data_IF_699305589604
#
_entry.id   IF_699305589604
#
_cell.length_a   1.000
_cell.length_b   1.000
_cell.length_c   1.000
_cell.angle_alpha   90.00
_cell.angle_beta   90.00
_cell.angle_gamma   90.00
#
_symmetry.space_group_name_H-M   'P 1'
#
loop_
_entity.id
_entity.type
_entity.pdbx_description
1 polymer ?
#
# COMPACT_ATOMS: atom_id res chain seq x y z
N UNK A 1 -10.70 8.01 -17.14
CA UNK A 1 -9.40 7.42 -16.60
C UNK A 1 -7.95 8.44 -16.71
N UNK A 2 -7.90 9.32 -18.06
CA UNK A 2 -6.48 10.42 -17.71
C UNK A 2 -6.98 11.63 -16.42
N UNK A 3 -7.98 11.99 -16.49
CA UNK A 3 -8.33 12.48 -15.34
C UNK A 3 -7.70 12.12 -14.02
N UNK A 4 -7.97 10.96 -13.87
CA UNK A 4 -7.84 10.26 -12.40
C UNK A 4 -6.33 10.13 -12.64
N UNK A 5 -5.38 9.65 -13.59
CA UNK A 5 -4.31 9.48 -13.66
C UNK A 5 -3.57 10.55 -13.73
N UNK A 6 -3.94 11.60 -14.11
CA UNK A 6 -3.65 13.34 -14.12
C UNK A 6 -3.52 13.66 -12.26
N UNK A 7 -4.38 13.19 -11.61
CA UNK A 7 -4.47 13.78 -10.42
C UNK A 7 -3.64 13.36 -9.53
N UNK A 8 -3.08 11.81 -9.86
CA UNK A 8 -2.16 11.08 -9.10
C UNK A 8 -1.01 11.18 -9.36
N UNK A 9 -1.05 11.69 -10.82
CA UNK A 9 0.67 12.19 -10.63
C UNK A 9 1.15 14.09 -10.30
N UNK A 10 -0.24 14.68 -10.36
CA UNK A 10 -0.08 16.05 -9.60
C UNK A 10 -0.34 16.27 -7.66
N UNK A 11 -0.68 14.72 -7.14
CA UNK A 11 -0.43 14.48 -6.05
C UNK A 11 1.11 14.26 -5.81
N UNK A 12 1.58 13.75 -6.95
CA UNK A 12 3.24 13.09 -6.23
C UNK A 12 3.48 14.13 -6.52
N UNK A 13 3.49 15.41 -7.32
CA UNK A 13 4.41 16.44 -7.48
C UNK A 13 4.75 17.58 -5.97
N UNK A 14 3.20 17.67 -5.71
CA UNK A 14 3.01 18.70 -4.50
C UNK A 14 4.54 17.90 -3.30
N UNK A 15 4.43 16.08 -3.29
CA UNK A 15 4.78 15.89 -2.16
C UNK A 15 6.40 15.36 -2.23
N UNK A 16 7.69 16.73 -2.66
CA UNK A 16 8.52 15.87 -3.00
C UNK A 16 9.15 15.90 -1.63
N UNK A 17 9.40 16.04 -0.54
CA UNK A 17 10.07 15.29 0.55
C UNK A 17 10.03 14.18 1.05
N UNK A 18 8.35 14.11 0.64
CA UNK A 18 7.97 12.48 1.20
C UNK A 18 8.54 11.52 -0.04
N UNK A 19 8.22 11.71 -1.25
CA UNK A 19 8.63 11.13 -2.14
C UNK A 19 10.49 10.81 -2.11
N UNK A 20 11.18 11.85 -1.81
CA UNK A 20 12.77 11.22 -1.19
C UNK A 20 12.46 10.46 -0.02
N UNK A 21 11.61 10.52 0.83
CA UNK A 21 12.04 8.98 2.29
C UNK A 21 11.18 7.74 1.18
N UNK A 22 10.80 7.66 0.28
CA UNK A 22 10.27 6.44 -0.78
C UNK A 22 11.28 6.07 -1.23
N UNK A 23 12.29 6.60 -1.68
CA UNK A 23 13.18 6.60 -2.71
C UNK A 23 14.58 5.91 -1.76
N UNK A 24 14.48 6.09 -0.19
CA UNK A 24 15.70 5.57 0.57
C UNK A 24 15.39 4.70 1.10
N UNK A 25 13.82 4.89 1.65
CA UNK A 25 13.66 3.62 3.11
C UNK A 25 13.66 2.28 2.64
N UNK A 26 13.22 2.17 1.19
CA UNK A 26 13.33 0.65 0.99
C UNK A 26 15.02 0.35 0.20
N UNK A 27 15.63 1.26 0.10
CA UNK A 27 17.16 0.80 0.23
C UNK A 27 17.81 0.07 1.17
N UNK A 28 17.37 1.01 2.50
CA UNK A 28 17.65 0.57 3.58
C UNK A 28 16.71 -0.72 4.22
N UNK A 29 16.06 -0.56 3.56
CA UNK A 29 14.61 -1.86 4.23
C UNK A 29 15.30 -3.26 3.53
N UNK A 30 16.26 -3.23 2.43
CA UNK A 30 16.65 -4.09 1.75
C UNK A 30 17.51 -4.36 2.30
N UNK A 31 18.95 -3.87 2.50
CA UNK A 31 19.95 -3.65 2.60
C UNK A 31 19.92 -4.65 4.08
N UNK A 32 18.79 -4.17 5.15
CA UNK A 32 18.93 -4.86 6.27
C UNK A 32 18.07 -6.53 6.38
N UNK A 33 17.08 -6.69 5.10
CA UNK A 33 17.21 -8.17 5.10
C UNK A 33 18.15 -8.56 4.42
N UNK A 34 18.94 -8.31 3.48
CA UNK A 34 20.41 -9.12 3.08
C UNK A 34 20.91 -9.24 4.29
N UNK A 35 20.71 -8.81 5.65
CA UNK A 35 21.87 -8.49 6.96
C UNK A 35 21.28 -10.06 7.63
N UNK A 36 19.96 -10.25 7.43
CA UNK A 36 18.61 -10.45 8.74
C UNK A 36 19.10 -11.90 8.46
N UNK A 37 20.15 -13.08 7.09
CA UNK A 37 19.60 -14.13 6.86
C UNK A 37 18.92 -14.73 6.38
N UNK A 38 18.09 -14.17 6.11
CA UNK A 38 16.72 -14.07 5.00
C UNK A 38 17.12 -14.57 3.88
N UNK A 39 16.48 -15.79 3.20
CA UNK A 39 17.26 -16.32 2.00
C UNK A 39 16.61 -15.60 0.72
N UNK A 40 17.00 -15.50 -0.05
CA UNK A 40 17.08 -14.83 -1.43
C UNK A 40 15.48 -14.81 -1.96
N UNK A 41 15.30 -15.81 -1.74
CA UNK A 41 13.92 -16.01 -2.70
C UNK A 41 12.80 -15.87 -1.92
N UNK A 42 12.98 -15.53 -0.61
CA UNK A 42 11.83 -14.95 0.50
C UNK A 42 12.35 -13.81 0.31
N UNK A 43 12.83 -13.00 0.46
CA UNK A 43 13.23 -11.70 0.19
C UNK A 43 12.68 -11.23 -1.38
N UNK A 44 12.77 -11.51 -2.14
CA UNK A 44 12.12 -11.76 -3.85
C UNK A 44 10.75 -11.76 -3.69
N UNK A 45 10.08 -12.47 -2.86
CA UNK A 45 8.64 -13.12 -2.54
C UNK A 45 7.50 -11.78 -2.12
N UNK A 46 8.48 -12.03 -1.23
CA UNK A 46 7.78 -11.02 -0.08
C UNK A 46 8.10 -9.45 0.41
N UNK A 47 9.03 -8.92 -0.06
CA UNK A 47 9.67 -7.85 -0.22
C UNK A 47 8.85 -6.48 -1.23
N UNK A 48 8.43 -7.14 -2.41
CA UNK A 48 7.85 -6.11 -2.56
C UNK A 48 6.05 -5.80 -2.19
N UNK A 49 5.80 -6.92 -1.71
CA UNK A 49 4.20 -6.59 -0.66
C UNK A 49 4.70 -5.85 0.41
N UNK A 50 5.83 -6.27 1.34
CA UNK A 50 5.92 -5.59 2.34
C UNK A 50 6.01 -4.18 2.51
N UNK A 51 7.27 -3.59 1.33
CA UNK A 51 7.06 -2.13 1.31
C UNK A 51 6.03 -1.40 0.45
N UNK A 52 5.34 -2.27 -0.44
CA UNK A 52 4.24 -1.40 -0.57
C UNK A 52 3.59 -1.43 0.22
N UNK A 53 3.26 -2.07 0.86
CA UNK A 53 2.01 -1.86 1.90
C UNK A 53 2.97 -0.67 3.07
N UNK A 54 4.01 -0.79 3.10
CA UNK A 54 4.49 0.41 4.52
C UNK A 54 4.38 1.55 3.43
N UNK A 55 5.01 1.71 2.38
CA UNK A 55 5.11 2.97 1.67
C UNK A 55 3.80 3.56 1.22
N UNK A 56 2.36 2.70 1.64
CA UNK A 56 0.70 3.55 1.74
C UNK A 56 1.07 4.38 2.76
N UNK A 57 1.63 4.76 3.69
CA UNK A 57 1.60 5.38 4.94
C UNK A 57 2.12 7.18 4.18
N UNK A 58 3.14 6.98 2.86
CA UNK A 58 3.33 8.35 2.69
C UNK A 58 2.87 8.74 1.58
N UNK A 59 1.72 7.73 0.89
CA UNK A 59 0.95 8.05 -0.35
C UNK A 59 -0.18 8.37 0.20
N UNK A 60 -0.43 8.45 1.33
CA UNK A 60 -1.93 9.08 2.31
C UNK A 60 -1.88 10.25 3.19
N UNK A 61 -2.36 11.80 2.44
CA UNK A 61 -2.12 12.90 3.04
C UNK A 61 -3.56 13.57 3.58
N UNK A 62 -4.10 13.90 4.55
CA UNK A 62 -5.00 14.95 4.80
C UNK A 62 -5.18 15.78 3.49
N UNK A 63 -4.71 16.42 3.05
CA UNK A 63 -4.57 17.19 1.63
C UNK A 63 -5.17 16.60 0.28
N UNK A 64 -5.52 14.91 0.22
CA UNK A 64 -6.28 14.58 -0.88
C UNK A 64 -7.69 14.54 0.04
N UNK A 65 -7.86 14.74 1.06
CA UNK A 65 -9.57 14.78 1.29
C UNK A 65 -9.95 15.97 0.68
N UNK A 66 -9.20 17.11 0.94
CA UNK A 66 -9.63 18.65 0.60
C UNK A 66 -9.29 18.49 -1.11
N UNK A 67 -8.68 17.84 -1.39
CA UNK A 67 -8.84 17.68 -3.33
C UNK A 67 -9.57 16.42 -3.31
N UNK A 68 -10.71 15.74 -2.61
CA UNK A 68 -11.89 14.65 -3.28
C UNK A 68 -13.01 15.83 -3.39
N UNK A 69 -13.12 16.79 -2.23
CA UNK A 69 -14.31 17.60 -2.77
C UNK A 69 -14.82 17.68 -4.32
N UNK A 70 -13.99 18.38 -4.73
CA UNK A 70 -13.58 18.50 -6.36
C UNK A 70 -14.19 17.42 -7.12
N UNK A 71 -13.87 16.27 -6.76
CA UNK A 71 -14.09 14.68 -7.31
C UNK A 71 -15.41 14.03 -7.17
N UNK A 72 -15.78 14.80 -5.82
CA UNK A 72 -17.39 14.40 -5.46
C UNK A 72 -18.22 14.96 -6.79
N UNK A 73 -17.89 16.54 -6.82
CA UNK A 73 -18.39 17.28 -7.72
C UNK A 73 -18.46 16.46 -9.05
N UNK A 74 -17.84 15.43 -9.38
CA UNK A 74 -17.61 14.85 -10.94
C UNK A 74 -18.46 14.00 -10.53
N UNK A 75 -18.86 13.37 -11.55
CA UNK A 75 -19.92 12.14 -12.26
C UNK A 75 -19.55 10.58 -11.94
N UNK A 76 -18.19 10.53 -11.66
CA UNK A 76 -17.48 9.50 -11.20
C UNK A 76 -17.96 8.81 -9.90
N UNK A 77 -17.97 7.33 -9.73
CA UNK A 77 -18.45 6.60 -8.42
C UNK A 77 -17.42 6.51 -7.13
N UNK A 78 -17.69 6.59 -6.31
CA UNK A 78 -16.65 6.38 -5.14
C UNK A 78 -15.99 5.52 -5.03
N UNK A 79 -16.39 4.15 -5.43
CA UNK A 79 -15.63 2.82 -5.88
C UNK A 79 -14.61 2.82 -6.94
N UNK A 80 -15.02 3.49 -8.33
CA UNK A 80 -14.04 3.34 -9.16
C UNK A 80 -12.91 4.45 -9.23
N UNK A 81 -13.35 5.55 -8.03
CA UNK A 81 -12.07 6.44 -7.29
C UNK A 81 -11.36 5.63 -6.17
N UNK A 82 -11.92 4.76 -5.55
CA UNK A 82 -10.79 3.95 -4.84
C UNK A 82 -10.15 2.74 -5.50
N UNK A 83 -11.07 2.11 -6.20
CA UNK A 83 -10.38 0.73 -7.31
C UNK A 83 -8.83 1.59 -7.80
N UNK A 84 -9.03 2.47 -8.66
CA UNK A 84 -8.38 3.46 -9.56
C UNK A 84 -7.41 3.68 -8.57
N UNK A 85 -7.03 4.24 -7.22
CA UNK A 85 -6.40 4.73 -6.51
C UNK A 85 -5.52 3.49 -6.06
N UNK A 86 -5.91 2.44 -5.37
CA UNK A 86 -5.66 1.02 -5.16
C UNK A 86 -4.41 0.35 -6.48
N UNK A 87 -5.05 0.41 -7.65
CA UNK A 87 -3.83 -0.27 -8.72
C UNK A 87 -3.50 0.98 -8.96
N UNK A 88 -3.32 2.13 -8.79
CA UNK A 88 -2.55 3.26 -8.78
C UNK A 88 -0.93 2.83 -7.86
N UNK A 89 -1.46 2.96 -6.53
CA UNK A 89 -0.57 2.49 -5.35
C UNK A 89 0.00 1.45 -5.67
N UNK A 90 -0.60 0.19 -5.91
CA UNK A 90 0.16 -0.85 -5.80
C UNK A 90 0.70 -1.26 -6.80
N UNK A 91 0.32 -0.81 -8.17
CA UNK A 91 1.13 -1.45 -9.37
C UNK A 91 2.87 -0.31 -9.15
N UNK A 92 2.37 0.93 -8.56
CA UNK A 92 3.44 1.89 -8.53
C UNK A 92 4.80 0.87 -7.41
N UNK A 93 3.91 1.13 -6.26
CA UNK A 93 5.04 0.02 -5.74
C UNK A 93 5.68 -1.34 -5.99
N UNK A 94 4.75 -2.30 -6.56
CA UNK A 94 5.43 -3.28 -6.96
C UNK A 94 6.38 -2.89 -7.90
N UNK A 95 6.40 -2.39 -8.91
CA UNK A 95 7.39 -1.98 -10.19
C UNK A 95 8.76 -1.22 -9.78
N UNK A 96 8.14 -0.18 -8.98
CA UNK A 96 9.49 0.18 -8.09
C UNK A 96 10.26 -0.78 -7.08
N UNK A 97 9.80 -1.60 -6.54
CA UNK A 97 10.11 -2.52 -5.60
C UNK A 97 11.05 -3.85 -6.53
N UNK A 98 10.81 -4.44 -7.78
CA UNK A 98 10.93 -4.95 -8.89
C UNK A 98 12.64 -4.15 -9.29
N UNK A 99 12.23 -3.38 -9.70
CA UNK A 99 13.47 -2.25 -9.80
C UNK A 99 14.82 -2.45 -8.98
N UNK A 100 14.06 -2.59 -7.62
CA UNK A 100 14.82 -1.89 -6.74
C UNK A 100 15.60 -3.33 -6.33
N UNK A 101 14.91 -4.57 -6.12
CA UNK A 101 15.11 -6.11 -6.43
C UNK A 101 16.64 -6.52 -7.26
N UNK A 102 15.97 -5.99 -8.66
CA UNK A 102 16.64 -6.34 -9.79
C UNK A 102 18.06 -5.96 -9.62
N UNK A 103 18.35 -4.48 -9.24
CA UNK A 103 19.37 -4.03 -8.68
C UNK A 103 20.16 -4.00 -7.87
N UNK A 104 19.74 -4.41 -6.25
CA UNK A 104 20.21 -4.78 -5.64
C UNK A 104 21.05 -6.28 -5.39
N UNK A 105 20.17 -7.57 -6.23
CA UNK A 105 20.70 -8.45 -6.41
C UNK A 105 21.46 -8.43 -7.36
N UNK A 106 21.62 -7.74 -8.17
CA UNK A 106 22.40 -7.72 -9.67
C UNK A 106 24.31 -7.18 -9.07
N UNK A 107 23.82 -6.21 -8.38
CA UNK A 107 25.08 -5.39 -7.23
C UNK A 107 25.47 -6.86 -6.37
N UNK A 108 24.51 -7.30 -5.41
CA UNK A 108 25.32 -8.58 -4.80
C UNK A 108 26.02 -9.69 -5.88
N UNK A 109 25.61 -10.10 -6.67
CA UNK A 109 25.87 -10.86 -7.79
C UNK A 109 27.67 -10.57 -7.69
N UNK A 110 27.29 -9.36 -8.74
CA UNK A 110 28.44 -8.96 -8.98
C UNK A 110 29.62 -8.61 -7.74
N UNK A 111 29.03 -8.09 -6.60
CA UNK A 111 30.39 -7.98 -5.22
C UNK A 111 30.65 -9.50 -4.62
N UNK A 112 29.80 -10.31 -4.56
CA UNK A 112 29.87 -11.90 -3.90
C UNK A 112 29.91 -12.96 -4.78
N UNK A 113 30.08 -12.72 -6.21
CA UNK A 113 29.84 -14.07 -7.11
C UNK A 113 28.84 -15.20 -6.45
N UNK A 114 27.53 -14.18 -5.97
CA UNK A 114 26.26 -15.41 -5.87
C UNK A 114 25.88 -15.76 -7.12
N UNK A 115 26.16 -17.07 -7.85
CA UNK A 115 25.51 -17.66 -9.07
C UNK A 115 24.08 -17.47 -9.04
N UNK A 116 24.08 -18.11 -10.70
CA UNK A 116 22.43 -17.42 -10.75
C UNK A 116 21.38 -18.63 -9.60
N UNK A 117 20.54 -17.79 -9.18
CA UNK A 117 19.47 -19.12 -8.61
C UNK A 117 17.93 -18.57 -9.36
N UNK A 118 17.08 -20.35 -9.03
CA UNK A 118 16.08 -20.87 -9.86
C UNK A 118 14.71 -20.63 -8.74
N UNK A 119 14.13 -19.56 -9.00
CA UNK A 119 12.58 -19.48 -8.10
C UNK A 119 11.80 -20.92 -9.04
N UNK A 120 11.27 -21.35 -7.69
CA UNK A 120 10.50 -22.66 -8.12
C UNK A 120 9.14 -22.14 -8.59
N UNK A 121 7.89 -22.86 -9.32
CA UNK A 121 6.76 -22.50 -9.49
C UNK A 121 6.13 -21.85 -7.64
N UNK A 122 6.33 -22.30 -6.96
CA UNK A 122 5.52 -21.87 -5.83
C UNK A 122 6.54 -20.83 -5.80
N UNK A 123 7.23 -20.14 -5.86
CA UNK A 123 7.93 -18.59 -4.98
C UNK A 123 7.14 -17.60 -6.18
N UNK A 124 7.08 -17.83 -7.59
CA UNK A 124 6.18 -17.56 -8.33
C UNK A 124 4.62 -17.00 -8.33
N UNK A 125 3.85 -18.41 -7.79
CA UNK A 125 2.58 -18.28 -7.24
C UNK A 125 2.43 -17.43 -5.71
N UNK A 126 3.36 -17.93 -5.07
CA UNK A 126 3.96 -17.20 -3.05
C UNK A 126 3.59 -15.50 -3.54
N UNK A 127 4.59 -14.94 -5.15
CA UNK A 127 4.72 -13.58 -5.34
C UNK A 127 2.89 -13.19 -5.80
N UNK A 128 2.28 -13.69 -6.54
CA UNK A 128 1.19 -13.45 -7.39
C UNK A 128 0.22 -13.36 -6.03
N UNK A 129 0.43 -13.87 -5.27
CA UNK A 129 -0.42 -14.20 -3.72
C UNK A 129 -0.39 -13.18 -2.70
N UNK A 130 1.08 -12.62 -2.71
CA UNK A 130 1.17 -11.27 -1.75
C UNK A 130 1.22 -10.55 -2.58
N UNK A 131 0.44 -10.04 -3.51
CA UNK A 131 0.07 -9.09 -4.71
C UNK A 131 -1.25 -8.68 -4.70
N UNK A 132 -2.11 -10.13 -4.33
CA UNK A 132 -3.59 -9.87 -3.85
C UNK A 132 -3.93 -9.84 -2.72
N UNK A 133 -3.03 -10.00 -1.80
CA UNK A 133 -2.87 -9.74 -0.12
C UNK A 133 -2.76 -8.50 -0.41
N UNK A 134 -1.47 -7.52 -0.97
CA UNK A 134 -1.27 -6.22 -0.88
C UNK A 134 -2.63 -5.46 -1.49
N UNK A 135 -3.27 -5.96 -2.23
CA UNK A 135 -4.49 -4.97 -2.85
C UNK A 135 -5.40 -5.42 -1.82
N UNK A 136 -5.42 -6.49 -1.15
CA UNK A 136 -6.83 -6.81 -0.39
C UNK A 136 -6.53 -5.69 0.89
N UNK A 137 -5.13 -5.86 1.36
CA UNK A 137 -4.77 -5.24 3.10
C UNK A 137 -5.13 -3.72 2.82
N UNK A 138 -4.10 -3.06 1.64
CA UNK A 138 -4.69 -1.29 1.21
C UNK A 138 -6.20 -1.42 0.37
N UNK A 139 -6.95 -1.97 0.10
CA UNK A 139 -8.18 -2.02 0.10
C UNK A 139 -8.90 -1.52 1.35
N UNK A 140 -8.77 -2.70 2.06
CA UNK A 140 -9.00 -2.69 3.97
C UNK A 140 -8.85 -1.38 4.56
N UNK A 141 -7.67 -0.80 4.65
CA UNK A 141 -7.23 0.59 5.62
C UNK A 141 -7.89 1.46 4.71
N UNK A 142 -8.09 1.66 3.12
CA UNK A 142 -8.62 2.87 2.92
C UNK A 142 -10.18 3.03 2.86
N UNK A 143 -10.83 1.95 3.23
CA UNK A 143 -12.28 1.63 3.11
C UNK A 143 -13.41 2.72 3.95
N UNK A 144 -12.64 3.47 4.75
CA UNK A 144 -12.85 4.62 5.74
C UNK A 144 -13.57 5.91 4.26
N UNK A 145 -12.51 5.92 3.54
CA UNK A 145 -12.45 6.88 2.14
C UNK A 145 -14.19 6.88 1.97
N UNK A 146 -14.90 5.71 1.78
CA UNK A 146 -16.51 5.77 1.15
C UNK A 146 -17.28 6.75 2.20
N UNK A 147 -17.51 6.88 3.13
CA UNK A 147 -18.42 7.57 4.42
C UNK A 147 -17.96 8.41 5.66
N UNK A 148 -16.93 7.49 5.88
CA UNK A 148 -16.16 8.06 7.59
C UNK A 148 -16.74 7.62 8.40
N UNK A 149 -17.66 6.14 8.25
CA UNK A 149 -18.67 5.56 9.36
C UNK A 149 -17.71 4.91 10.15
N UNK A 150 -18.22 4.91 11.48
CA UNK A 150 -17.44 4.06 12.61
C UNK A 150 -16.53 2.68 12.41
N UNK A 151 -17.62 1.57 11.91
CA UNK A 151 -17.28 0.08 11.53
C UNK A 151 -16.00 0.62 10.52
N UNK A 152 -16.09 1.63 9.20
CA UNK A 152 -15.42 1.38 8.42
C UNK A 152 -13.98 2.47 8.92
N UNK A 153 -13.83 3.43 9.48
CA UNK A 153 -12.58 3.85 9.88
C UNK A 153 -12.08 2.50 11.10
N UNK A 154 -12.57 1.82 12.33
CA UNK A 154 -12.03 0.74 13.10
C UNK A 154 -11.18 -0.24 11.75
N UNK A 155 -11.95 -0.61 10.99
CA UNK A 155 -11.09 -1.61 10.25
C UNK A 155 -10.23 -0.44 9.81
N UNK A 156 -10.36 0.36 8.64
CA UNK A 156 -9.24 1.30 8.25
C UNK A 156 -8.19 1.64 9.17
N UNK A 157 -8.29 1.72 10.25
CA UNK A 157 -6.83 1.78 11.87
C UNK A 157 -6.21 0.49 11.76
N UNK A 158 -7.38 -0.65 11.68
CA UNK A 158 -6.57 -2.20 11.91
C UNK A 158 -5.77 -2.27 10.63
N UNK A 159 -5.89 -2.15 9.75
CA UNK A 159 -5.14 -2.35 8.52
C UNK A 159 -4.33 -1.46 8.48
N UNK A 160 -4.05 -0.24 8.90
CA UNK A 160 -2.81 0.63 8.86
C UNK A 160 -1.99 0.12 9.82
N UNK A 161 -2.25 0.08 10.72
CA UNK A 161 -1.44 -0.53 11.98
C UNK A 161 -0.64 -2.10 11.45
N UNK A 162 -1.26 -2.98 10.81
CA UNK A 162 -0.61 -3.64 9.91
C UNK A 162 0.34 -3.64 9.00
N UNK A 163 0.26 -2.09 8.02
CA UNK A 163 0.36 -1.94 7.33
C UNK A 163 1.85 -1.41 7.90
N UNK A 164 2.24 -0.68 8.92
CA UNK A 164 3.32 0.14 10.09
C UNK A 164 3.74 -1.26 10.24
N UNK A 165 3.36 -2.30 10.71
CA UNK A 165 3.91 -3.50 11.50
C UNK A 165 5.01 -4.35 10.63
N UNK A 166 4.35 -4.44 9.61
CA UNK A 166 4.55 -5.67 8.45
C UNK A 166 6.11 -5.86 7.98
N UNK A 167 6.74 -4.44 7.73
CA UNK A 167 8.01 -4.42 7.60
C UNK A 167 9.10 -5.02 8.69
N UNK A 168 8.90 -5.05 10.06
CA UNK A 168 9.38 -5.48 11.29
C UNK A 168 8.99 -6.60 11.60
N UNK A 169 7.69 -7.27 11.18
CA UNK A 169 7.22 -8.55 11.19
C UNK A 169 8.19 -9.68 10.47
N UNK A 170 8.57 -9.20 8.88
CA UNK A 170 8.78 -9.55 7.63
C UNK A 170 10.32 -9.78 8.15
N UNK A 171 11.08 -8.61 8.68
CA UNK A 171 12.66 -8.53 9.04
C UNK A 171 12.99 -9.91 10.08
N UNK A 172 11.98 -9.80 11.22
CA UNK A 172 12.00 -10.33 12.67
C UNK A 172 11.80 -11.68 12.45
N UNK A 173 10.71 -11.96 11.60
CA UNK A 173 9.97 -13.61 11.49
C UNK A 173 10.42 -13.99 10.22
N UNK A 174 10.78 -13.42 8.95
CA UNK A 174 10.77 -13.79 7.76
C UNK A 174 11.59 -15.10 7.75
N UNK A 175 12.27 -15.69 8.03
CA UNK A 175 13.07 -16.62 8.40
C UNK A 175 12.24 -17.74 8.22
N UNK A 176 11.07 -17.76 9.15
CA UNK A 176 9.98 -18.80 9.53
C UNK A 176 9.04 -18.88 8.87
N UNK A 177 9.02 -17.90 7.46
CA UNK A 177 7.76 -18.15 5.92
C UNK A 177 8.66 -18.88 5.45
N UNK A 178 7.99 -20.26 5.80
CA UNK A 178 8.00 -21.17 4.10
C UNK A 178 7.28 -20.77 2.86
N UNK A 179 7.72 -21.04 1.70
CA UNK A 179 6.79 -20.94 0.38
C UNK A 179 6.64 -22.31 0.10
N UNK A 180 5.26 -22.60 0.20
CA UNK A 180 4.96 -24.01 -0.10
C UNK A 180 3.35 -23.77 -0.75
N UNK A 181 2.44 -24.93 -0.96
CA UNK A 181 1.46 -24.97 -1.58
C UNK A 181 0.42 -24.54 -0.85
N UNK A 182 0.59 -24.43 0.38
CA UNK A 182 -0.04 -24.66 1.59
C UNK A 182 0.00 -22.99 1.98
N UNK A 183 0.69 -22.38 1.92
CA UNK A 183 1.24 -21.18 2.44
C UNK A 183 0.53 -20.34 1.09
N UNK A 184 0.91 -20.50 -0.35
CA UNK A 184 0.21 -19.91 -1.49
C UNK A 184 -1.61 -19.91 -1.21
N UNK A 185 -2.36 -20.67 -1.05
CA UNK A 185 -3.27 -21.07 -0.95
C UNK A 185 -3.73 -20.50 0.04
N UNK A 186 -3.14 -20.16 1.42
CA UNK A 186 -3.71 -19.31 2.83
C UNK A 186 -3.59 -18.00 2.63
N UNK A 187 -2.61 -18.08 2.24
CA UNK A 187 -2.24 -16.13 1.33
C UNK A 187 -3.43 -15.77 0.19
N UNK A 188 -3.88 -16.29 -0.49
CA UNK A 188 -4.66 -16.31 -1.62
C UNK A 188 -6.48 -16.18 -0.98
N UNK A 189 -6.49 -17.17 -0.03
CA UNK A 189 -7.86 -17.35 0.65
C UNK A 189 -8.14 -16.29 1.39
N UNK A 190 -6.98 -16.00 2.18
CA UNK A 190 -7.25 -14.62 3.17
C UNK A 190 -7.22 -12.77 2.62
N UNK A 191 -6.27 -13.22 1.02
CA UNK A 191 -6.77 -11.83 0.14
C UNK A 191 -8.01 -11.57 -0.40
N UNK A 192 -8.95 -12.70 -0.93
CA UNK A 192 -10.01 -12.74 -0.83
C UNK A 192 -10.99 -12.35 -0.14
N UNK A 193 -10.78 -12.85 0.81
CA UNK A 193 -12.34 -12.87 2.10
C UNK A 193 -11.47 -11.11 2.23
N UNK A 194 -10.88 -10.47 2.93
CA UNK A 194 -10.21 -9.41 3.04
C UNK A 194 -10.52 -8.45 2.11
N UNK A 195 -10.36 -9.10 1.09
CA UNK A 195 -11.20 -7.83 -0.33
C UNK A 195 -12.53 -7.50 -0.42
N UNK A 196 -13.30 -9.03 -0.13
CA UNK A 196 -14.47 -9.16 -0.05
C UNK A 196 -15.55 -8.08 0.96
N UNK A 197 -14.86 -8.28 2.27
CA UNK A 197 -15.20 -6.96 2.92
C UNK A 197 -14.76 -5.67 2.93
N UNK A 198 -13.81 -5.44 2.08
CA UNK A 198 -13.68 -4.02 1.67
C UNK A 198 -14.57 -3.21 0.81
N UNK A 199 -14.30 -4.63 -0.27
CA UNK A 199 -15.74 -4.01 -1.25
C UNK A 199 -17.03 -3.77 -0.66
N UNK A 200 -17.87 -4.67 -0.09
CA UNK A 200 -18.80 -4.95 0.62
C UNK A 200 -19.13 -3.44 1.41
N UNK A 201 -18.00 -2.62 2.07
CA UNK A 201 -18.08 -1.28 2.56
C UNK A 201 -18.52 -0.24 1.73
N UNK A 202 -17.23 -0.25 0.18
CA UNK A 202 -17.24 0.46 -0.66
C UNK A 202 -18.32 0.78 -0.87
N UNK A 203 -19.30 -0.39 -1.41
CA UNK A 203 -20.36 -0.70 -2.17
C UNK A 203 -21.76 -0.05 -1.89
N UNK A 204 -21.40 -0.20 -0.32
CA UNK A 204 -22.54 0.65 0.86
C UNK A 204 -22.23 1.72 1.24
N UNK A 205 -21.55 2.56 0.44
CA UNK A 205 -21.05 4.33 0.86
C UNK A 205 -22.09 5.27 0.53
N UNK A 206 -22.60 5.76 1.72
CA UNK A 206 -23.37 7.61 1.17
C UNK A 206 -22.85 8.39 1.27
N UNK A 207 -22.98 9.09 -0.30
CA UNK A 207 -22.30 9.86 -0.62
C UNK A 207 -22.29 11.47 0.12
N UNK A 208 -23.79 11.63 0.55
CA UNK A 208 -24.09 12.43 1.51
C UNK A 208 -23.33 12.53 2.43
N UNK A 209 -23.03 11.61 3.47
CA UNK A 209 -22.84 11.10 4.54
C UNK A 209 -21.42 11.45 4.50
N UNK A 210 -20.37 11.31 3.29
CA UNK A 210 -19.31 11.59 3.27
C UNK A 210 -18.86 13.17 2.61
N UNK A 211 -19.77 13.57 2.07
CA UNK A 211 -19.70 15.12 1.85
C UNK A 211 -19.55 16.06 3.69
N UNK A 212 -20.95 15.80 4.00
CA UNK A 212 -21.03 16.49 5.10
C UNK A 212 -19.62 16.17 6.10
N UNK A 213 -18.71 14.87 6.12
CA UNK A 213 -17.75 14.51 7.10
C UNK A 213 -16.19 15.24 6.35
N UNK A 214 -16.22 15.70 4.96
CA UNK A 214 -14.98 15.96 4.87
C UNK A 214 -15.19 17.02 5.01
N UNK A 215 -16.53 18.23 4.91
CA UNK A 215 -16.91 19.50 5.27
C UNK A 215 -16.66 19.63 6.25
N UNK A 216 -16.76 19.03 7.67
CA UNK A 216 -16.58 18.97 8.74
C UNK A 216 -14.65 19.04 9.16
N UNK A 217 -14.48 18.10 8.61
CA UNK A 217 -12.90 18.29 8.75
C UNK A 217 -12.28 18.92 8.01
N UNK A 218 -12.66 19.63 7.48
CA UNK A 218 -12.13 21.01 6.32
C UNK A 218 -12.09 21.69 7.46
N UNK A 219 -13.09 21.82 8.30
CA UNK A 219 -13.50 23.10 9.00
C UNK A 219 -12.76 23.00 10.40
N UNK A 220 -12.62 21.84 10.46
CA UNK A 220 -11.61 21.86 11.92
C UNK A 220 -10.00 21.66 11.41
N UNK A 221 -9.57 21.20 10.18
CA UNK A 221 -8.38 21.84 9.55
C UNK A 221 -8.20 23.34 9.57
N UNK A 222 -8.59 24.06 8.75
CA UNK A 222 -8.27 25.42 8.91
C UNK A 222 -8.86 26.50 9.98
N UNK A 223 -9.48 26.08 11.02
CA UNK A 223 -9.36 26.17 12.15
C UNK A 223 -8.70 25.78 13.35
N UNK A 224 -7.77 24.80 12.75
CA UNK A 224 -6.71 24.66 13.78
C UNK A 224 -5.14 25.25 13.18
N UNK A 225 -5.29 25.85 11.94
CA UNK A 225 -4.45 26.19 11.44
C UNK A 225 -4.41 28.13 11.72
N UNK A 226 -5.83 28.42 11.99
CA UNK A 226 -5.77 29.73 11.83
C UNK A 226 -5.39 29.86 13.89
N UNK A 227 -5.36 28.93 14.30
CA UNK A 227 -4.94 29.19 15.77
C UNK A 227 -3.43 29.25 16.11
N UNK A 228 -2.70 28.48 14.87
CA UNK A 228 -1.17 28.55 15.08
C UNK A 228 -0.49 29.72 14.63
N UNK A 229 -1.02 30.46 13.81
CA UNK A 229 -0.76 31.90 13.50
C UNK A 229 -1.05 32.93 14.09
N UNK A 230 -1.65 32.59 15.75
CA UNK A 230 -1.70 33.76 16.71
C UNK A 230 -0.63 33.95 17.73
#
# INVERSE_FOLDING_TARGET
MNALFWKSLQAMKHRKPRLAVLFILPIIYLYALYRSGLSQETILVFFPATFTLFSSVIHFSMEDIIGSESILAASISIQKIWLWNLIFIVASGYVYSIILLTAGTGLLNLVKGIGDFSLSVYDEMQFIANLALCFAFLGAATCHYADYSFGKQMTASVFALIHLACPFVFLIWGSRLEVNQNSVWITLATAVFIFLIAFIFIRNSNKEKLLMNTQKLMMAYNNTNNTIEE
#
